data_IF_263902566864
#
_entry.id   IF_263902566864
#
_cell.length_a   1.000
_cell.length_b   1.000
_cell.length_c   1.000
_cell.angle_alpha   90.00
_cell.angle_beta   90.00
_cell.angle_gamma   90.00
#
_symmetry.space_group_name_H-M   'P 1'
#
loop_
_entity.id
_entity.type
_entity.pdbx_description
1 polymer ?
#
# COMPACT_ATOMS: atom_id res chain seq x y z
N UNK A 1 -4.12 -14.74 22.27
CA UNK A 1 -5.55 -15.20 21.02
C UNK A 1 -6.68 -14.00 21.59
N UNK A 2 -7.63 -14.05 23.05
CA UNK A 2 -8.43 -12.72 22.85
C UNK A 2 -8.02 -11.38 22.56
N UNK A 3 -6.62 -11.13 22.89
CA UNK A 3 -5.96 -9.77 22.88
C UNK A 3 -5.59 -9.47 21.63
N UNK A 4 -5.55 -10.26 21.05
CA UNK A 4 -4.80 -10.31 19.38
C UNK A 4 -6.17 -10.04 18.06
N UNK A 5 -7.04 -10.56 18.76
CA UNK A 5 -8.30 -9.94 17.94
C UNK A 5 -8.91 -8.80 18.21
N UNK A 6 -8.73 -8.27 19.83
CA UNK A 6 -9.34 -6.89 19.95
C UNK A 6 -8.18 -5.87 19.52
N UNK A 7 -6.81 -6.06 19.01
CA UNK A 7 -5.81 -5.41 18.86
C UNK A 7 -6.09 -5.27 17.88
N UNK A 8 -6.14 -5.97 16.51
CA UNK A 8 -6.43 -6.46 15.15
C UNK A 8 -7.85 -5.42 14.74
N UNK A 9 -8.43 -5.89 15.91
CA UNK A 9 -10.17 -4.42 15.27
C UNK A 9 -10.03 -3.23 15.55
N UNK A 10 -9.07 -3.01 16.41
CA UNK A 10 -8.64 -1.31 16.96
C UNK A 10 -8.18 -1.17 15.83
N UNK A 11 -6.88 -1.76 15.18
CA UNK A 11 -6.29 -1.62 14.04
C UNK A 11 -6.47 -1.07 12.52
N UNK A 12 -7.41 -1.95 12.60
CA UNK A 12 -8.40 -2.15 11.17
C UNK A 12 -9.15 -0.76 11.02
N UNK A 13 -9.30 -0.86 12.08
CA UNK A 13 -10.24 0.99 12.62
C UNK A 13 -9.24 1.96 12.26
N UNK A 14 -7.78 2.30 12.78
CA UNK A 14 -7.21 3.33 12.92
C UNK A 14 -6.09 3.18 11.64
N UNK A 15 -5.48 2.13 11.35
CA UNK A 15 -4.70 1.88 10.63
C UNK A 15 -5.36 2.67 9.01
N UNK A 16 -4.09 3.78 8.63
CA UNK A 16 -4.44 4.70 7.33
C UNK A 16 -3.54 4.10 5.85
N UNK A 17 -2.88 3.47 6.50
CA UNK A 17 -1.67 2.72 5.22
C UNK A 17 -0.76 1.55 6.16
N UNK A 18 -0.30 0.98 5.57
CA UNK A 18 1.45 0.48 5.60
C UNK A 18 1.89 0.97 5.04
N UNK A 19 3.12 1.35 5.48
CA UNK A 19 4.47 1.60 4.78
C UNK A 19 5.57 0.94 4.43
N UNK A 20 5.84 0.87 3.41
CA UNK A 20 7.20 0.16 2.87
C UNK A 20 8.04 1.39 2.26
N UNK A 21 9.62 0.80 2.20
CA UNK A 21 10.71 1.34 1.33
C UNK A 21 11.87 0.14 1.59
N UNK A 22 12.10 -0.10 0.60
CA UNK A 22 13.31 -0.95 0.79
C UNK A 22 14.67 -0.30 1.40
N UNK A 23 15.00 -1.71 2.02
CA UNK A 23 16.18 -1.42 3.11
C UNK A 23 17.55 -0.69 2.85
N UNK A 24 17.72 -0.55 1.33
CA UNK A 24 19.07 0.13 1.03
C UNK A 24 18.29 2.15 0.58
N UNK A 25 17.50 2.15 0.75
CA UNK A 25 17.12 3.41 0.62
C UNK A 25 16.51 4.44 2.01
N UNK A 26 16.58 5.54 1.96
CA UNK A 26 16.77 6.32 2.82
C UNK A 26 15.43 7.26 2.72
N UNK A 27 14.21 7.12 3.50
CA UNK A 27 12.96 7.81 3.24
C UNK A 27 13.01 9.01 4.24
N UNK A 28 13.66 9.64 5.01
CA UNK A 28 13.52 10.58 5.99
C UNK A 28 12.78 11.45 5.29
N UNK A 29 12.91 11.85 4.57
CA UNK A 29 11.91 13.38 3.90
C UNK A 29 10.47 13.09 3.60
N UNK A 30 10.21 11.71 3.33
CA UNK A 30 8.75 11.42 3.19
C UNK A 30 8.28 10.74 4.63
N UNK A 31 8.70 10.15 5.74
CA UNK A 31 8.84 9.87 6.94
C UNK A 31 8.22 11.38 7.60
N UNK A 32 9.48 12.46 7.89
CA UNK A 32 9.21 13.70 7.91
C UNK A 32 7.63 13.79 7.49
N UNK A 33 6.85 14.14 6.74
CA UNK A 33 5.99 14.56 5.86
C UNK A 33 4.89 13.70 5.90
N UNK A 34 5.04 11.97 6.07
CA UNK A 34 4.13 11.21 6.88
C UNK A 34 3.56 12.11 8.41
N UNK A 35 4.74 12.33 9.12
CA UNK A 35 4.66 12.55 10.50
C UNK A 35 3.94 13.78 10.26
N UNK A 36 4.16 14.60 9.78
CA UNK A 36 3.30 16.09 9.65
C UNK A 36 1.86 16.05 9.36
N UNK A 37 1.56 14.64 8.12
CA UNK A 37 -0.07 15.02 7.82
C UNK A 37 -0.36 13.86 8.42
N UNK A 38 0.25 12.90 9.27
CA UNK A 38 -0.34 11.77 9.82
C UNK A 38 -0.55 11.79 11.76
N UNK A 39 -0.60 13.15 12.23
CA UNK A 39 -0.44 13.50 13.41
C UNK A 39 -1.23 12.91 14.12
N UNK A 40 -2.27 12.44 14.07
CA UNK A 40 -3.73 11.73 14.65
C UNK A 40 -3.88 10.62 14.16
N UNK A 41 -3.52 10.17 13.24
CA UNK A 41 -4.14 8.34 12.67
C UNK A 41 -2.66 7.32 12.56
N UNK A 42 -3.12 6.54 12.46
CA UNK A 42 -2.07 5.30 13.40
C UNK A 42 -1.48 4.83 11.44
N UNK A 43 -0.39 4.55 11.00
CA UNK A 43 0.05 4.12 10.13
C UNK A 43 1.27 2.74 10.34
N UNK A 44 0.85 1.56 9.58
CA UNK A 44 1.17 0.36 9.95
C UNK A 44 3.05 0.12 8.99
N UNK A 45 3.80 -0.65 9.79
CA UNK A 45 4.86 -0.87 9.25
C UNK A 45 5.58 -2.68 9.84
N UNK A 46 5.83 -3.34 9.06
CA UNK A 46 6.30 -4.55 9.04
C UNK A 46 7.46 -4.77 10.06
N UNK A 47 7.53 -5.12 10.96
CA UNK A 47 8.72 -5.70 12.00
C UNK A 47 10.22 -6.18 11.44
N UNK A 48 9.99 -6.59 9.79
CA UNK A 48 10.80 -7.06 9.26
C UNK A 48 11.89 -5.89 8.36
N UNK A 49 11.10 -4.34 8.52
CA UNK A 49 11.77 -3.12 8.43
C UNK A 49 12.71 -2.21 9.43
N UNK A 50 13.62 -1.98 9.14
CA UNK A 50 14.00 -1.10 10.30
C UNK A 50 13.00 -0.10 10.12
N UNK A 51 11.90 0.13 11.65
CA UNK A 51 11.31 1.23 12.00
C UNK A 51 12.27 2.52 12.17
N UNK A 52 11.54 3.28 11.03
CA UNK A 52 12.18 4.53 10.91
C UNK A 52 11.63 5.21 11.99
N UNK A 53 12.48 5.61 13.48
CA UNK A 53 12.38 6.55 14.45
C UNK A 53 10.99 6.17 15.66
N UNK A 54 11.46 6.80 16.98
CA UNK A 54 10.19 6.88 17.88
C UNK A 54 8.84 7.55 17.62
N UNK A 55 8.33 7.37 16.54
CA UNK A 55 7.52 7.67 16.22
C UNK A 55 5.97 6.83 16.42
N UNK A 56 5.37 7.51 17.73
CA UNK A 56 4.26 6.85 18.35
C UNK A 56 3.07 6.45 17.55
N UNK A 57 2.78 7.01 16.44
CA UNK A 57 2.02 6.61 15.42
C UNK A 57 2.50 5.43 14.13
N UNK A 58 3.57 5.12 13.99
CA UNK A 58 3.98 4.45 13.13
C UNK A 58 4.02 2.99 14.56
N UNK A 59 3.22 2.14 13.92
CA UNK A 59 3.04 1.07 14.59
C UNK A 59 3.69 -0.31 13.88
N UNK A 60 4.60 -0.86 14.58
CA UNK A 60 4.98 -1.98 14.44
C UNK A 60 4.29 -2.98 14.04
N UNK A 61 4.09 -4.01 13.11
CA UNK A 61 2.87 -4.83 12.85
C UNK A 61 3.90 -6.09 12.96
N UNK A 62 3.21 -7.27 13.95
CA UNK A 62 4.06 -9.16 13.59
C UNK A 62 4.24 -9.21 12.53
N UNK A 63 5.60 -10.08 12.12
CA UNK A 63 5.35 -10.53 10.66
C UNK A 63 3.98 -11.86 10.55
N UNK A 64 3.49 -11.91 9.27
CA UNK A 64 3.00 -12.98 8.87
C UNK A 64 4.19 -13.59 8.41
N UNK A 65 4.87 -13.65 7.38
CA UNK A 65 6.57 -13.51 6.31
C UNK A 65 7.43 -13.35 6.68
N UNK A 66 8.48 -13.75 6.71
CA UNK A 66 9.92 -13.39 6.84
C UNK A 66 10.34 -12.43 5.45
N UNK A 67 9.92 -12.44 4.78
CA UNK A 67 10.39 -11.20 3.19
C UNK A 67 9.50 -9.98 3.73
N UNK A 68 10.24 -9.23 3.85
CA UNK A 68 9.81 -7.75 4.11
C UNK A 68 8.99 -6.71 3.06
N UNK A 69 8.96 -7.54 1.68
CA UNK A 69 7.96 -6.91 0.38
C UNK A 69 6.71 -7.16 0.89
N UNK A 70 6.57 -8.82 0.95
CA UNK A 70 5.48 -9.44 0.74
C UNK A 70 4.83 -9.85 1.85
N UNK A 71 5.51 -9.09 3.64
CA UNK A 71 5.05 -8.98 4.14
C UNK A 71 3.90 -7.44 4.04
N UNK A 72 4.70 -6.54 3.93
CA UNK A 72 4.05 -5.10 3.62
C UNK A 72 2.67 -5.22 2.49
N UNK A 73 2.53 -6.20 1.43
CA UNK A 73 1.60 -6.11 0.97
C UNK A 73 0.61 -7.20 1.92
N UNK A 74 0.78 -7.81 2.42
CA UNK A 74 0.16 -8.83 3.16
C UNK A 74 -0.77 -8.01 4.37
N UNK A 75 0.18 -7.40 4.93
CA UNK A 75 -0.25 -6.85 6.09
C UNK A 75 -1.30 -5.50 5.78
N UNK A 76 -1.29 -4.76 4.75
CA UNK A 76 -2.13 -3.81 3.75
C UNK A 76 -3.41 -4.61 3.19
N UNK A 77 -3.39 -5.61 2.58
CA UNK A 77 -4.36 -6.38 2.76
C UNK A 77 -5.27 -7.15 3.69
N UNK A 78 -4.95 -7.36 4.90
CA UNK A 78 -5.43 -7.81 6.57
C UNK A 78 -5.80 -6.51 6.43
N UNK A 79 -5.36 -5.49 6.54
CA UNK A 79 -5.54 -4.64 7.51
C UNK A 79 -6.85 -3.34 6.69
N UNK A 80 -6.84 -3.50 5.68
CA UNK A 80 -7.70 -3.01 4.44
C UNK A 80 -6.97 -1.47 4.01
N UNK A 81 -5.79 -1.51 4.22
CA UNK A 81 -5.35 -0.35 3.90
C UNK A 81 -4.41 -0.13 2.64
N UNK A 82 -4.06 0.94 1.90
CA UNK A 82 -3.18 1.07 1.10
C UNK A 82 -1.51 0.63 1.74
N UNK A 83 -0.86 0.56 0.75
CA UNK A 83 0.32 0.74 0.73
C UNK A 83 1.14 1.98 0.04
N UNK A 84 2.05 2.59 1.37
CA UNK A 84 2.50 3.76 1.09
C UNK A 84 3.79 3.67 0.97
N UNK A 85 4.15 3.67 -0.27
CA UNK A 85 5.68 2.80 -1.08
C UNK A 85 6.46 4.56 -0.66
N UNK A 86 7.84 4.74 0.04
CA UNK A 86 8.31 5.61 0.07
C UNK A 86 9.92 5.43 -0.57
N UNK A 87 10.07 7.10 -1.52
CA UNK A 87 10.87 6.94 -2.63
C UNK A 87 10.43 5.65 -3.86
N UNK A 88 10.37 5.80 -5.27
CA UNK A 88 9.62 5.55 -6.06
C UNK A 88 10.74 4.40 -5.96
N UNK A 89 11.89 4.80 -6.28
CA UNK A 89 13.07 3.30 -6.03
C UNK A 89 12.47 2.11 -5.51
N UNK A 90 11.74 2.16 -4.46
CA UNK A 90 11.44 1.12 -3.44
C UNK A 90 10.31 0.05 -3.91
N UNK A 91 10.02 1.15 -5.67
CA UNK A 91 9.17 0.03 -5.93
C UNK A 91 9.11 -0.81 -6.99
N UNK A 92 10.30 -1.04 -7.34
CA UNK A 92 11.32 -1.83 -7.78
C UNK A 92 11.38 -3.18 -7.28
N UNK A 93 10.95 -3.41 -6.25
CA UNK A 93 11.06 -4.79 -5.62
C UNK A 93 9.74 -5.24 -5.49
N UNK A 94 8.62 -4.56 -6.17
CA UNK A 94 7.32 -4.62 -6.11
C UNK A 94 6.73 -5.17 -7.63
N UNK A 95 7.67 -4.35 -8.72
CA UNK A 95 7.61 -4.60 -10.37
C UNK A 95 6.27 -5.65 -10.78
N UNK A 96 7.30 -7.07 -10.14
CA UNK A 96 6.44 -8.30 -11.15
C UNK A 96 4.97 -8.44 -10.65
N UNK A 97 4.96 -7.87 -9.49
CA UNK A 97 3.49 -8.05 -8.99
C UNK A 97 2.66 -6.39 -9.59
N UNK A 98 3.06 -5.99 -10.30
CA UNK A 98 2.10 -4.49 -10.93
C UNK A 98 1.40 -5.27 -11.58
N UNK A 99 0.38 -5.00 -11.17
CA UNK A 99 -0.98 -5.11 -12.54
C UNK A 99 -1.67 -4.17 -13.31
N UNK A 100 -1.58 -2.64 -12.36
CA UNK A 100 -1.82 -1.83 -13.35
C UNK A 100 -0.78 -0.99 -12.12
N UNK A 101 -0.72 0.59 -13.36
CA UNK A 101 -0.27 1.97 -12.61
C UNK A 101 -0.79 3.19 -13.40
N UNK A 102 -0.36 3.83 -12.68
CA UNK A 102 -0.44 5.81 -12.96
C UNK A 102 0.77 5.94 -12.68
N UNK A 103 1.28 6.90 -13.95
CA UNK A 103 2.35 7.57 -14.23
C UNK A 103 2.18 9.18 -14.24
N UNK A 104 3.18 9.85 -13.68
CA UNK A 104 2.85 11.61 -13.99
C UNK A 104 3.83 11.99 -14.28
N UNK A 105 4.22 13.51 -14.86
CA UNK A 105 4.91 14.55 -14.43
C UNK A 105 4.89 15.07 -13.46
N UNK A 106 3.86 15.52 -12.76
CA UNK A 106 2.98 16.48 -11.94
C UNK A 106 3.32 15.94 -10.40
N UNK A 107 4.17 17.67 -9.89
CA UNK A 107 4.52 17.40 -8.54
C UNK A 107 3.27 18.07 -7.90
N UNK A 108 2.84 17.02 -7.01
CA UNK A 108 1.59 16.97 -6.29
C UNK A 108 1.99 17.80 -5.29
N UNK A 109 0.61 18.89 -4.95
CA UNK A 109 0.57 20.10 -3.67
C UNK A 109 0.46 18.69 -2.67
N UNK A 110 0.30 19.45 -1.37
CA UNK A 110 0.38 18.09 0.13
C UNK A 110 -0.73 18.32 -0.15
N UNK A 111 -2.32 18.70 -0.53
CA UNK A 111 -3.64 18.84 0.07
C UNK A 111 -3.73 17.77 -1.54
N UNK A 112 -3.18 17.53 -3.00
CA UNK A 112 -3.33 16.63 -4.03
C UNK A 112 -3.27 15.22 -3.18
N UNK A 113 -1.58 15.38 -2.25
CA UNK A 113 -1.40 14.12 -2.27
C UNK A 113 -2.16 13.38 -0.92
N UNK A 114 -2.86 14.45 -0.07
CA UNK A 114 -3.32 13.77 1.24
C UNK A 114 -5.00 13.33 0.21
N UNK A 115 -5.29 13.79 -0.61
CA UNK A 115 -6.87 13.81 -1.68
C UNK A 115 -6.48 12.55 -1.92
N UNK A 116 -5.25 11.99 -2.85
CA UNK A 116 -4.96 10.45 -3.40
C UNK A 116 -5.01 9.87 -2.41
N UNK A 117 -4.41 9.87 -1.27
CA UNK A 117 -3.71 8.86 -0.26
C UNK A 117 -5.20 8.44 0.21
N UNK A 118 -6.50 9.43 0.37
CA UNK A 118 -7.48 8.98 0.64
C UNK A 118 -8.54 8.53 -0.08
N UNK A 119 -7.79 8.44 -1.91
CA UNK A 119 -8.73 8.28 -2.55
C UNK A 119 -8.07 6.85 -2.94
N UNK A 120 -6.71 6.30 -2.50
CA UNK A 120 -6.31 4.79 -2.40
C UNK A 120 -6.90 3.81 -1.29
N UNK A 121 -7.13 4.44 0.16
CA UNK A 121 -7.63 4.12 0.79
C UNK A 121 -9.32 3.31 0.63
N UNK A 122 -10.02 4.51 -0.05
CA UNK A 122 -11.28 3.99 -0.74
C UNK A 122 -11.40 2.51 -1.61
N UNK A 123 -10.32 2.53 -2.77
CA UNK A 123 -10.22 1.70 -3.48
C UNK A 123 -9.95 0.46 -3.16
N UNK A 124 -9.63 0.13 -1.78
CA UNK A 124 -8.90 -1.12 -1.19
C UNK A 124 -10.66 -1.84 -0.90
N UNK A 125 -10.90 -0.83 -0.64
CA UNK A 125 -11.99 -1.44 0.61
C UNK A 125 -13.70 -1.31 -0.13
N UNK A 126 -13.50 -0.66 -1.73
CA UNK A 126 -14.40 -0.51 -2.40
C UNK A 126 -14.77 -2.56 -3.33
N UNK A 127 -13.29 -2.76 -3.87
CA UNK A 127 -13.22 -3.73 -4.50
C UNK A 127 -12.84 -5.01 -3.31
N UNK A 128 -12.41 -4.89 -2.15
CA UNK A 128 -11.71 -5.66 -0.70
C UNK A 128 -12.41 -7.48 -1.46
N UNK A 129 -13.81 -7.15 -1.23
CA UNK A 129 -14.71 -8.49 -1.40
C UNK A 129 -14.41 -9.38 -3.12
N UNK A 130 -14.26 -8.57 -3.50
CA UNK A 130 -14.47 -8.83 -5.12
C UNK A 130 -13.30 -9.33 -5.83
N UNK A 131 -12.01 -8.56 -5.14
CA UNK A 131 -10.86 -8.71 -5.08
C UNK A 131 -10.44 -10.59 -4.96
N UNK A 132 -10.95 -10.34 -3.44
CA UNK A 132 -10.68 -12.00 -2.74
C UNK A 132 -11.22 -13.29 -3.59
N UNK A 133 -12.44 -13.00 -4.29
CA UNK A 133 -13.40 -14.12 -4.76
C UNK A 133 -12.62 -14.26 -5.93
N UNK A 134 -11.82 -13.11 -6.78
CA UNK A 134 -11.55 -13.35 -7.92
C UNK A 134 -10.20 -14.34 -7.58
N UNK A 135 -9.69 -13.73 -6.48
CA UNK A 135 -8.30 -14.27 -6.11
C UNK A 135 -8.32 -16.22 -6.10
N UNK A 136 -9.05 -16.26 -4.94
CA UNK A 136 -9.78 -17.87 -5.26
C UNK A 136 -9.80 -18.51 -6.06
N UNK A 137 -10.65 -17.84 -7.18
CA UNK A 137 -11.12 -18.31 -8.56
C UNK A 137 -9.78 -18.43 -9.86
N UNK A 138 -8.38 -18.02 -8.94
CA UNK A 138 -7.03 -17.59 -9.74
C UNK A 138 -7.43 -17.02 -11.39
N UNK A 139 -8.33 -16.33 -11.08
CA UNK A 139 -8.99 -15.38 -12.47
C UNK A 139 -8.24 -14.02 -12.26
N UNK A 140 -6.95 -14.40 -13.14
CA UNK A 140 -5.65 -13.13 -12.76
C UNK A 140 -5.85 -11.82 -13.91
N UNK A 141 -6.88 -12.19 -15.36
CA UNK A 141 -7.12 -11.05 -15.66
C UNK A 141 -8.60 -10.64 -15.61
N UNK A 142 -9.22 -11.35 -14.46
CA UNK A 142 -10.49 -10.25 -13.75
C UNK A 142 -10.01 -9.59 -12.90
N UNK A 143 -8.56 -9.73 -12.14
CA UNK A 143 -7.99 -9.00 -11.39
C UNK A 143 -7.18 -7.82 -11.92
N UNK A 144 -6.93 -7.90 -12.91
CA UNK A 144 -6.21 -6.35 -13.53
C UNK A 144 -6.89 -5.76 -14.47
N UNK A 145 -8.37 -6.46 -14.92
CA UNK A 145 -9.28 -5.20 -15.44
C UNK A 145 -10.19 -4.29 -14.07
N UNK A 146 -10.15 -5.26 -13.03
CA UNK A 146 -10.61 -4.57 -11.91
C UNK A 146 -10.01 -3.22 -11.50
N UNK A 147 -8.83 -3.87 -11.69
CA UNK A 147 -7.30 -2.56 -11.06
C UNK A 147 -7.62 -1.39 -11.88
N UNK A 148 -7.17 -1.94 -13.07
CA UNK A 148 -7.42 -0.93 -14.16
C UNK A 148 -8.62 0.08 -14.57
N UNK A 149 -9.99 -0.72 -14.05
CA UNK A 149 -10.80 -0.02 -14.21
C UNK A 149 -10.77 0.83 -12.59
N UNK A 150 -10.52 0.84 -11.53
CA UNK A 150 -10.32 1.51 -10.52
C UNK A 150 -9.26 2.42 -10.65
N UNK A 151 -8.30 2.60 -11.34
CA UNK A 151 -7.35 3.39 -11.75
C UNK A 151 -7.82 4.70 -12.11
N UNK A 152 -9.10 4.12 -13.00
CA UNK A 152 -9.78 6.04 -13.17
C UNK A 152 -10.06 6.83 -12.55
N UNK A 153 -10.59 6.21 -10.90
CA UNK A 153 -10.62 6.93 -9.82
C UNK A 153 -9.63 8.29 -9.44
N UNK A 154 -8.39 8.26 -9.95
CA UNK A 154 -7.81 9.55 -9.88
C UNK A 154 -7.50 10.15 -11.34
N UNK A 155 -8.65 10.72 -11.53
CA UNK A 155 -9.34 11.22 -12.83
C UNK A 155 -8.16 13.17 -13.16
N UNK A 156 -7.56 13.34 -11.75
CA UNK A 156 -7.32 14.44 -11.33
C UNK A 156 -5.94 14.45 -11.78
N UNK A 157 -5.14 13.72 -11.84
CA UNK A 157 -3.74 13.38 -12.35
C UNK A 157 -3.58 13.26 -13.63
N UNK A 158 -2.80 14.29 -14.14
CA UNK A 158 -2.36 14.02 -15.70
C UNK A 158 -1.13 12.92 -15.49
N UNK A 159 -1.74 12.26 -16.47
CA UNK A 159 -0.85 10.73 -17.24
C UNK A 159 0.80 11.31 -17.77
N UNK A 160 1.41 10.31 -17.47
CA UNK A 160 2.51 10.39 -18.53
C UNK A 160 3.39 9.31 -18.29
N UNK A 161 3.61 8.86 -19.76
CA UNK A 161 4.01 7.51 -20.03
C UNK A 161 5.28 7.18 -19.28
N UNK A 162 6.18 8.52 -19.75
CA UNK A 162 7.44 8.56 -19.24
C UNK A 162 8.02 8.60 -18.00
N UNK A 163 6.65 9.49 -17.16
CA UNK A 163 6.47 10.23 -15.88
C UNK A 163 7.20 9.25 -14.73
N UNK A 164 6.88 9.30 -13.48
CA UNK A 164 7.01 8.79 -12.52
C UNK A 164 5.92 7.75 -12.07
N UNK A 165 6.00 7.24 -11.52
CA UNK A 165 4.59 5.94 -10.85
C UNK A 165 4.44 6.79 -9.64
N UNK A 166 2.50 7.16 -9.24
CA UNK A 166 2.35 7.88 -8.43
C UNK A 166 1.79 6.48 -7.89
N UNK A 167 0.60 5.99 -8.48
CA UNK A 167 -0.65 4.79 -7.91
C UNK A 167 -0.17 3.31 -8.59
N UNK A 168 0.20 2.49 -7.75
CA UNK A 168 0.43 1.20 -8.62
C UNK A 168 -1.04 0.48 -7.74
N UNK A 169 -1.49 -0.71 -8.03
CA UNK A 169 -2.17 -1.94 -7.93
C UNK A 169 -1.20 -3.11 -7.95
N UNK A 170 -1.00 -3.49 -6.49
CA UNK A 170 -0.15 -5.01 -6.46
C UNK A 170 -0.78 -6.02 -6.51
N UNK A 171 -1.03 -7.10 -7.07
CA UNK A 171 -1.01 -8.16 -6.55
C UNK A 171 -0.34 -8.97 -5.86
N UNK A 172 -0.90 -9.74 -4.43
CA UNK A 172 0.22 -10.49 -3.69
C UNK A 172 -0.06 -12.14 -4.46
N UNK A 173 -1.22 -12.36 -4.93
CA UNK A 173 -0.98 -13.53 -5.88
C UNK A 173 0.41 -14.03 -6.74
N UNK A 174 0.68 -12.64 -7.33
CA UNK A 174 1.83 -12.76 -8.35
C UNK A 174 3.25 -12.74 -7.23
N UNK A 175 2.78 -12.31 -6.55
CA UNK A 175 4.43 -12.27 -5.28
C UNK A 175 4.68 -14.11 -4.81
N UNK A 176 3.59 -14.30 -4.75
CA UNK A 176 3.81 -15.94 -3.69
C UNK A 176 2.82 -16.87 -4.14
N UNK A 177 2.71 -17.94 -4.20
CA UNK A 177 1.78 -18.96 -4.52
C UNK A 177 1.03 -19.72 -3.34
N UNK A 178 1.93 -19.36 -2.07
CA UNK A 178 1.21 -19.92 -0.85
C UNK A 178 0.49 -19.54 0.04
N UNK A 179 0.37 -18.08 -0.70
CA UNK A 179 -1.03 -17.45 -0.09
C UNK A 179 -2.55 -18.22 0.01
N UNK A 180 -2.71 -18.85 0.77
CA UNK A 180 -3.87 -19.55 1.07
C UNK A 180 -4.74 -18.72 2.05
N UNK A 181 -4.42 -17.54 2.81
CA UNK A 181 -5.58 -17.17 3.44
C UNK A 181 -6.61 -15.73 2.96
N UNK A 182 -7.86 -16.45 2.83
CA UNK A 182 -8.54 -14.96 1.53
C UNK A 182 -8.31 -13.70 2.17
N UNK A 183 -8.08 -12.96 3.50
CA UNK A 183 -8.11 -12.16 3.87
C UNK A 183 -6.22 -11.54 2.90
N UNK A 184 -5.50 -11.97 2.84
CA UNK A 184 -4.36 -11.62 1.96
C UNK A 184 -4.24 -11.58 0.86
N UNK A 185 -5.74 -12.01 0.06
CA UNK A 185 -5.45 -12.59 -1.41
C UNK A 185 -5.75 -10.97 -1.97
N UNK A 186 -6.44 -10.05 -1.55
CA UNK A 186 -7.05 -8.62 -2.28
C UNK A 186 -5.63 -7.87 -2.33
N UNK A 187 -6.03 -7.55 -4.13
CA UNK A 187 -4.94 -6.33 -4.68
C UNK A 187 -5.20 -5.31 -3.51
N UNK A 188 -3.55 -4.98 -3.36
CA UNK A 188 -3.50 -3.77 -2.87
C UNK A 188 -3.17 -2.47 -3.90
N UNK A 189 -3.85 -1.16 -3.42
CA UNK A 189 -3.37 -0.11 -3.75
C UNK A 189 -2.50 0.29 -2.92
N UNK A 190 -1.66 1.18 -4.19
CA UNK A 190 0.02 1.70 -3.32
C UNK A 190 -0.38 3.06 -4.14
N UNK A 191 0.10 4.10 -2.93
CA UNK A 191 0.68 5.23 -3.53
C UNK A 191 1.86 5.39 -3.20
N UNK A 192 3.01 5.69 -4.52
CA UNK A 192 4.19 6.01 -3.95
C UNK A 192 4.22 7.57 -3.69
N UNK A 193 5.08 7.86 -2.87
CA UNK A 193 5.54 8.90 -2.11
C UNK A 193 6.86 9.38 -2.44
N UNK A 194 7.20 10.28 -3.10
CA UNK A 194 8.34 10.13 -3.42
C UNK A 194 8.48 12.34 -3.44
N UNK A 195 9.05 12.63 -1.85
CA UNK A 195 9.60 13.44 -1.85
C UNK A 195 10.69 13.94 -2.31
N UNK A 196 10.66 15.37 -3.56
CA UNK A 196 12.13 15.78 -3.51
C UNK A 196 12.21 16.42 -2.51
N UNK A 197 13.27 16.48 -1.84
CA UNK A 197 13.95 17.63 -0.99
C UNK A 197 14.25 18.82 -1.56
#
# INVERSE_FOLDING_TARGET
MKSDVVIDRYLIKNLRGIVYHSNNIDPKDEINWLKRKFKYRELGISENLKAYSKWKRLVVLPRIVQDAVLDSVLQASRFLCPLLVLKEQSLSSLENAIIARLRTNEKLSDKDLKFNIRLVNYAITDFYIKSIELGRQSNMESRKELAKKDLKRFWRIRTSEDGKTLIAYIDPLLMSREITDPIQMSIVPCLVLDQQA
#
